data_IF_111089878081
#
_entry.id   IF_111089878081
#
_cell.length_a   1.000
_cell.length_b   1.000
_cell.length_c   1.000
_cell.angle_alpha   90.00
_cell.angle_beta   90.00
_cell.angle_gamma   90.00
#
_symmetry.space_group_name_H-M   'P 1'
#
loop_
_entity.id
_entity.type
_entity.pdbx_description
1 polymer ?
#
# COMPACT_ATOMS: atom_id res chain seq x y z
N UNK A 1 27.65 10.70 12.34
CA UNK A 1 28.11 9.24 11.92
C UNK A 1 28.24 9.18 10.64
N UNK A 2 28.41 9.68 9.98
CA UNK A 2 28.61 8.83 8.37
C UNK A 2 27.94 8.01 7.97
N UNK A 3 26.67 7.97 8.30
CA UNK A 3 25.71 6.99 7.43
C UNK A 3 25.18 8.13 6.31
N UNK A 4 25.03 7.11 4.90
CA UNK A 4 24.90 8.22 3.90
C UNK A 4 23.56 7.64 3.37
N UNK A 5 23.65 6.26 3.55
CA UNK A 5 22.29 5.47 3.08
C UNK A 5 21.74 4.55 3.96
N UNK A 6 20.11 4.52 4.06
CA UNK A 6 19.29 4.32 4.93
C UNK A 6 18.56 2.79 4.03
N UNK A 7 18.03 1.89 4.76
CA UNK A 7 17.19 1.02 4.00
C UNK A 7 15.94 0.94 4.96
N UNK A 8 14.88 0.98 3.99
CA UNK A 8 12.93 1.24 4.38
C UNK A 8 12.62 -0.10 4.26
N UNK A 9 11.65 -0.51 4.72
CA UNK A 9 10.19 -1.28 4.61
C UNK A 9 9.55 -0.85 3.90
N UNK A 10 9.45 0.23 2.93
CA UNK A 10 8.01 0.72 2.51
C UNK A 10 7.73 -0.08 0.87
N UNK A 11 6.56 -0.49 0.60
CA UNK A 11 6.00 -0.84 0.02
C UNK A 11 5.69 -2.43 0.68
N UNK A 12 6.81 -3.54 1.50
CA UNK A 12 5.58 -4.30 1.89
C UNK A 12 4.86 -4.68 2.39
N UNK A 13 3.99 -3.70 3.55
CA UNK A 13 2.50 -3.74 3.41
C UNK A 13 1.61 -3.45 2.25
N UNK A 14 1.71 -2.94 0.99
CA UNK A 14 1.22 -3.08 0.37
C UNK A 14 1.07 -4.30 -0.63
N UNK A 15 2.12 -4.69 -1.22
CA UNK A 15 2.57 -5.86 -1.94
C UNK A 15 2.22 -7.08 -0.98
N UNK A 16 2.35 -7.19 0.22
CA UNK A 16 2.04 -8.80 0.95
C UNK A 16 1.05 -8.22 2.28
N UNK A 17 0.33 -7.15 1.70
CA UNK A 17 -1.14 -7.30 2.51
C UNK A 17 -1.28 -7.08 3.95
N UNK A 18 -0.41 -5.73 4.30
CA UNK A 18 -0.03 -5.44 5.91
C UNK A 18 -1.18 -4.53 6.33
N UNK A 19 -1.96 -4.03 5.41
CA UNK A 19 -3.05 -2.90 6.03
C UNK A 19 -4.76 -3.70 6.13
N UNK A 20 -5.18 -3.40 7.33
CA UNK A 20 -6.61 -3.79 7.51
C UNK A 20 -7.59 -3.74 6.47
N UNK A 21 -7.22 -2.28 5.68
CA UNK A 21 -8.48 -1.90 4.16
C UNK A 21 -8.35 -3.52 3.33
N UNK A 22 -7.21 -3.74 2.59
CA UNK A 22 -7.19 -4.54 1.81
C UNK A 22 -8.30 -5.95 2.44
N UNK A 23 -8.46 -6.38 3.78
CA UNK A 23 -9.65 -7.23 4.06
C UNK A 23 -11.11 -6.61 4.46
N UNK A 24 -11.17 -5.57 4.62
CA UNK A 24 -12.24 -4.80 4.30
C UNK A 24 -12.82 -4.94 2.76
N UNK A 25 -11.62 -4.60 1.82
CA UNK A 25 -11.89 -4.57 0.59
C UNK A 25 -12.50 -5.93 0.22
N UNK A 26 -12.14 -6.55 0.54
CA UNK A 26 -12.77 -8.25 0.32
C UNK A 26 -13.64 -8.07 0.34
N UNK A 27 -14.80 -8.14 1.36
CA UNK A 27 -16.05 -8.05 1.30
C UNK A 27 -16.97 -7.22 1.03
N UNK A 28 -16.43 -6.78 -0.03
CA UNK A 28 -16.93 -5.49 -0.88
C UNK A 28 -17.20 -6.18 -2.31
N UNK A 29 -18.09 -6.42 -2.41
CA UNK A 29 -18.46 -6.67 -4.34
C UNK A 29 -17.88 -5.86 -5.26
N UNK A 30 -16.76 -6.05 -5.23
CA UNK A 30 -16.10 -4.84 -6.79
C UNK A 30 -15.88 -5.95 -7.50
N UNK A 31 -16.49 -6.00 -9.05
CA UNK A 31 -16.28 -6.68 -9.95
C UNK A 31 -16.01 -5.60 -11.14
N UNK A 32 -15.29 -4.45 -11.14
CA UNK A 32 -15.10 -3.50 -12.38
C UNK A 32 -14.12 -3.28 -12.26
N UNK A 33 -13.39 -2.42 -12.82
CA UNK A 33 -12.47 -1.36 -12.70
C UNK A 33 -12.86 -0.21 -12.50
N UNK A 34 -13.67 0.70 -12.85
CA UNK A 34 -14.60 1.46 -12.08
C UNK A 34 -14.76 1.65 -10.74
N UNK A 35 -15.56 0.04 -9.88
CA UNK A 35 -16.28 -0.20 -9.36
C UNK A 35 -14.65 -0.02 -7.91
N UNK A 36 -13.04 -0.65 -8.62
CA UNK A 36 -12.16 -0.62 -7.64
C UNK A 36 -11.95 0.70 -7.62
N UNK A 37 -11.63 1.66 -8.71
CA UNK A 37 -10.92 3.50 -8.41
C UNK A 37 -12.11 3.89 -7.60
N UNK A 38 -13.46 3.51 -7.14
CA UNK A 38 -14.46 4.27 -6.78
C UNK A 38 -14.01 3.40 -5.21
N UNK A 39 -13.96 2.37 -5.08
CA UNK A 39 -13.56 2.22 -3.75
C UNK A 39 -12.45 2.77 -3.06
N UNK A 40 -11.27 2.77 -4.03
CA UNK A 40 -10.42 2.96 -3.62
C UNK A 40 -10.26 4.81 -3.01
N UNK A 41 -10.87 5.46 -4.09
CA UNK A 41 -11.23 7.21 -3.79
C UNK A 41 -11.91 7.34 -2.25
N UNK A 42 -12.57 6.22 -2.06
CA UNK A 42 -13.45 6.41 -0.49
C UNK A 42 -12.84 6.14 0.62
N UNK A 43 -11.58 5.87 0.79
CA UNK A 43 -10.21 6.22 1.51
C UNK A 43 -10.17 7.68 2.20
N UNK A 44 -10.29 8.31 0.96
CA UNK A 44 -10.09 10.10 0.94
C UNK A 44 -11.23 10.48 1.39
N UNK A 45 -11.37 10.36 2.93
CA UNK A 45 -12.22 10.97 3.26
C UNK A 45 -12.47 12.93 3.94
N UNK A 46 -11.45 13.35 3.46
CA UNK A 46 -11.56 14.64 3.60
C UNK A 46 -11.07 15.41 2.01
N UNK A 47 -11.52 16.37 1.55
CA UNK A 47 -11.24 17.34 0.16
C UNK A 47 -9.95 17.36 0.67
N UNK A 48 -8.79 17.04 0.22
CA UNK A 48 -7.47 17.92 0.52
C UNK A 48 -7.59 20.05 -0.04
N UNK A 49 -7.93 20.44 0.97
CA UNK A 49 -7.67 22.06 0.53
C UNK A 49 -6.63 22.27 -0.06
N UNK A 50 -6.30 22.66 -0.67
CA UNK A 50 -4.76 22.26 -1.66
C UNK A 50 -5.31 24.25 -2.00
N UNK A 51 -6.55 24.79 -2.29
CA UNK A 51 -6.83 25.84 -2.77
C UNK A 51 -8.44 26.47 -2.55
N UNK A 52 -8.90 27.66 -2.69
CA UNK A 52 -10.49 27.94 -2.63
C UNK A 52 -11.41 27.32 -3.29
N UNK A 53 -10.47 26.21 -3.96
CA UNK A 53 -11.22 25.52 -5.24
C UNK A 53 -11.68 23.99 -4.55
N UNK A 54 -12.17 23.12 -3.93
CA UNK A 54 -12.09 21.79 -3.10
C UNK A 54 -12.21 20.97 -4.47
N UNK A 55 -11.19 19.81 -4.66
CA UNK A 55 -11.38 18.77 -5.94
C UNK A 55 -12.51 18.45 -5.90
N UNK A 56 -13.27 18.42 -6.94
CA UNK A 56 -14.26 17.13 -7.27
C UNK A 56 -14.21 16.03 -7.39
N UNK A 57 -14.72 15.09 -6.43
CA UNK A 57 -14.17 13.72 -6.42
C UNK A 57 -14.60 13.02 -8.29
N UNK A 58 -15.51 13.47 -8.79
CA UNK A 58 -15.87 13.20 -10.05
C UNK A 58 -14.64 13.07 -11.24
N UNK A 59 -14.26 14.57 -11.08
CA UNK A 59 -12.93 14.75 -11.80
C UNK A 59 -12.02 13.92 -11.19
N UNK A 60 -11.44 13.99 -10.00
CA UNK A 60 -10.41 12.78 -9.76
C UNK A 60 -10.41 11.33 -10.26
N UNK A 61 -11.53 11.02 -9.96
CA UNK A 61 -12.26 9.72 -10.12
C UNK A 61 -11.77 9.56 -12.12
N UNK A 62 -12.66 10.15 -12.90
CA UNK A 62 -12.41 10.30 -14.32
C UNK A 62 -10.68 10.59 -14.55
N UNK A 63 -9.74 11.16 -13.56
CA UNK A 63 -8.30 11.48 -14.00
C UNK A 63 -7.94 10.07 -13.64
N UNK A 64 -8.16 9.25 -12.83
CA UNK A 64 -7.57 7.92 -11.88
C UNK A 64 -8.03 7.17 -13.23
N UNK A 65 -9.34 7.38 -13.57
CA UNK A 65 -9.79 5.82 -14.66
C UNK A 65 -8.93 6.45 -16.28
N UNK A 66 -8.62 7.30 -16.19
CA UNK A 66 -7.70 7.83 -17.67
C UNK A 66 -6.38 7.81 -17.25
N UNK A 67 -5.91 8.01 -16.68
CA UNK A 67 -4.28 7.57 -16.34
C UNK A 67 -3.29 6.73 -15.39
N UNK A 68 -4.60 5.99 -14.81
CA UNK A 68 -4.07 4.69 -14.12
C UNK A 68 -4.14 3.66 -15.01
N UNK A 69 -3.48 2.10 -15.61
CA UNK A 69 -3.52 1.34 -16.32
C UNK A 69 -4.54 0.26 -15.81
N UNK A 70 -5.44 -0.25 -16.66
CA UNK A 70 -6.72 -0.65 -16.24
C UNK A 70 -6.16 -2.43 -16.04
N UNK A 71 -5.13 -2.82 -17.23
CA UNK A 71 -4.58 -3.71 -17.06
C UNK A 71 -4.09 -4.28 -15.62
N UNK A 72 -3.97 -3.78 -14.10
CA UNK A 72 -3.95 -3.58 -12.91
C UNK A 72 -4.87 -3.83 -12.05
N UNK A 73 -6.30 -4.29 -12.81
CA UNK A 73 -7.54 -5.22 -12.43
C UNK A 73 -7.67 -6.60 -12.80
N UNK A 74 -7.49 -6.94 -12.00
CA UNK A 74 -7.89 -8.77 -12.36
C UNK A 74 -9.62 -8.80 -11.37
N UNK A 75 -10.15 -9.31 -11.89
CA UNK A 75 -11.56 -9.65 -11.92
C UNK A 75 -11.43 -11.06 -10.65
N UNK A 76 -10.78 -11.99 -10.87
CA UNK A 76 -9.88 -13.10 -10.19
C UNK A 76 -9.78 -12.68 -8.54
N UNK A 77 -9.16 -11.71 -8.20
CA UNK A 77 -8.39 -11.13 -7.37
C UNK A 77 -8.23 -9.91 -7.25
N UNK A 78 -10.03 -9.09 -7.10
CA UNK A 78 -9.80 -7.35 -6.57
C UNK A 78 -8.94 -7.26 -5.82
N UNK A 79 -8.57 -7.87 -4.37
CA UNK A 79 -8.13 -7.58 -3.60
C UNK A 79 -7.00 -7.21 -3.96
N UNK A 80 -6.11 -8.42 -4.79
CA UNK A 80 -5.06 -8.02 -5.65
C UNK A 80 -4.80 -6.95 -6.06
N UNK A 81 -5.67 -6.35 -6.95
CA UNK A 81 -5.80 -5.32 -7.23
C UNK A 81 -5.38 -4.09 -7.29
N UNK A 82 -6.78 -3.95 -5.95
CA UNK A 82 -6.66 -2.99 -4.96
C UNK A 82 -4.82 -2.81 -4.05
N UNK A 83 -4.16 -3.45 -3.87
CA UNK A 83 -2.95 -3.57 -3.58
C UNK A 83 -1.63 -3.32 -4.49
N UNK A 84 -2.26 -4.13 -6.06
CA UNK A 84 -1.54 -3.23 -6.79
C UNK A 84 -1.65 -1.70 -7.31
N UNK A 85 -2.85 -1.25 -7.45
CA UNK A 85 -3.26 0.73 -7.05
C UNK A 85 -2.52 1.01 -6.06
N UNK A 86 -2.54 0.72 -4.67
CA UNK A 86 -1.79 1.52 -3.56
C UNK A 86 -0.38 1.68 -4.55
N UNK A 87 -0.17 0.55 -5.13
CA UNK A 87 1.86 0.34 -5.48
C UNK A 87 2.18 1.58 -6.38
N UNK A 88 1.15 1.83 -7.22
CA UNK A 88 1.14 2.85 -8.36
C UNK A 88 0.76 4.37 -7.96
N UNK A 89 0.01 4.38 -7.08
CA UNK A 89 -0.46 5.92 -6.41
C UNK A 89 -0.30 6.31 -5.28
N UNK A 90 -0.29 5.48 -4.34
CA UNK A 90 -0.10 5.70 -2.54
C UNK A 90 2.02 5.70 -2.07
N UNK A 91 2.51 4.90 -2.92
CA UNK A 91 3.58 4.61 -2.56
C UNK A 91 4.40 5.34 -3.07
N UNK A 92 4.73 5.55 -4.55
CA UNK A 92 5.34 6.58 -5.15
C UNK A 92 5.26 8.04 -4.96
N UNK A 93 4.38 8.80 -4.71
CA UNK A 93 3.75 9.70 -4.64
C UNK A 93 3.39 10.59 -2.95
N UNK A 94 3.25 9.40 -1.72
CA UNK A 94 3.37 10.01 -0.53
C UNK A 94 4.89 8.95 -0.19
N UNK A 95 4.98 8.03 -0.11
CA UNK A 95 6.54 7.65 0.65
C UNK A 95 7.52 7.95 -0.08
N UNK A 96 8.00 7.36 -0.97
CA UNK A 96 9.22 7.63 -1.94
C UNK A 96 9.57 8.94 -1.70
N UNK A 97 8.56 10.03 -2.18
CA UNK A 97 8.81 11.52 -2.22
C UNK A 97 8.78 12.04 -0.90
N UNK A 98 8.57 11.60 -0.17
CA UNK A 98 8.48 11.98 1.66
C UNK A 98 9.93 11.30 2.24
N UNK A 99 10.26 10.06 2.13
CA UNK A 99 11.48 9.50 2.01
C UNK A 99 12.84 10.13 1.30
N UNK A 100 12.25 10.58 0.49
CA UNK A 100 14.00 11.19 -0.82
C UNK A 100 13.40 12.66 -0.12
N UNK A 101 12.54 13.52 0.35
CA UNK A 101 12.64 14.74 0.45
C UNK A 101 13.24 14.84 2.01
N UNK A 102 12.81 14.56 2.93
CA UNK A 102 13.40 14.23 4.00
C UNK A 102 14.82 13.81 4.48
N UNK A 103 15.16 12.91 3.75
CA UNK A 103 16.32 11.71 3.96
C UNK A 103 17.63 12.77 3.12
N UNK A 104 17.03 13.48 2.15
CA UNK A 104 18.29 13.96 1.58
C UNK A 104 18.62 15.28 2.12
N UNK A 105 17.20 16.18 2.88
CA UNK A 105 17.70 17.08 3.54
C UNK A 105 18.73 17.14 4.81
N UNK A 106 18.87 15.65 4.96
CA UNK A 106 20.12 15.42 5.99
C UNK A 106 21.45 14.28 5.11
N UNK A 107 21.13 14.83 3.71
CA UNK A 107 22.48 13.71 3.07
C UNK A 107 22.09 12.47 2.62
N UNK A 108 20.82 11.63 3.29
CA UNK A 108 20.33 10.46 3.39
C UNK A 108 20.07 9.45 2.58
N UNK A 109 20.70 8.96 1.30
CA UNK A 109 19.65 8.20 1.03
C UNK A 109 19.04 7.25 1.13
N UNK A 110 17.33 6.57 1.07
CA UNK A 110 16.63 5.88 1.04
C UNK A 110 16.82 4.67 0.38
N UNK A 111 16.65 3.66 0.50
CA UNK A 111 16.17 2.59 -0.27
C UNK A 111 15.83 1.84 0.17
N UNK A 112 14.82 1.46 -1.13
CA UNK A 112 13.43 0.33 -0.99
C UNK A 112 14.08 -1.33 -1.45
N UNK A 113 13.88 -1.93 -0.89
CA UNK A 113 14.89 -3.10 -0.95
C UNK A 113 12.86 -4.13 -1.52
N UNK A 114 12.00 -4.00 -0.75
CA UNK A 114 11.00 -4.75 -1.58
C UNK A 114 10.30 -3.57 -2.64
N UNK A 115 10.82 -2.47 -2.93
CA UNK A 115 10.15 -1.86 -3.70
C UNK A 115 10.74 -1.97 -5.64
N UNK A 116 11.92 -3.03 -5.07
CA UNK A 116 12.51 -3.69 -6.53
C UNK A 116 11.22 -4.08 -7.95
N UNK A 117 11.70 -3.93 -8.70
CA UNK A 117 10.71 -4.07 -9.99
C UNK A 117 10.40 -5.89 -10.02
N UNK A 118 11.55 -6.68 -9.73
CA UNK A 118 11.42 -8.07 -9.67
C UNK A 118 10.63 -8.61 -8.13
N UNK A 119 10.96 -7.79 -7.23
CA UNK A 119 9.75 -8.03 -5.97
C UNK A 119 8.24 -8.13 -6.03
N UNK A 120 7.93 -6.40 -6.82
CA UNK A 120 6.80 -6.35 -6.99
C UNK A 120 6.02 -7.21 -7.87
N UNK A 121 6.97 -7.63 -8.54
CA UNK A 121 5.79 -8.62 -9.74
C UNK A 121 5.64 -9.63 -9.05
N UNK A 122 6.65 -10.42 -8.39
CA UNK A 122 6.82 -11.64 -7.88
C UNK A 122 5.57 -11.63 -6.91
N UNK A 123 5.35 -10.44 -5.90
CA UNK A 123 4.70 -10.45 -4.65
C UNK A 123 3.15 -10.28 -5.61
N UNK A 124 3.09 -9.44 -6.44
CA UNK A 124 1.72 -8.97 -7.40
C UNK A 124 1.02 -10.44 -7.67
N UNK A 125 2.19 -11.20 -8.11
CA UNK A 125 1.60 -12.88 -8.71
C UNK A 125 1.20 -13.28 -7.77
N UNK A 126 0.98 -13.48 -6.52
CA UNK A 126 0.88 -14.07 -5.09
C UNK A 126 -0.75 -13.90 -4.90
N UNK A 127 -1.55 -14.52 -4.86
CA UNK A 127 -3.13 -14.91 -4.47
C UNK A 127 -3.20 -14.22 -3.23
N UNK A 128 -4.00 -13.08 -3.00
CA UNK A 128 -4.25 -12.15 -1.91
C UNK A 128 -4.62 -13.25 -0.61
N UNK A 129 -5.48 -14.51 -0.89
CA UNK A 129 -5.89 -15.20 -0.24
C UNK A 129 -4.65 -15.82 0.48
N UNK A 130 -3.36 -16.00 0.10
CA UNK A 130 -2.12 -16.08 0.85
C UNK A 130 -1.46 -15.02 1.48
N UNK A 131 -1.89 -13.88 0.98
CA UNK A 131 -1.04 -12.48 2.14
C UNK A 131 -2.10 -12.02 3.25
N UNK A 132 -3.70 -12.06 3.30
CA UNK A 132 -4.58 -11.69 3.94
C UNK A 132 -5.26 -13.13 4.38
N UNK A 133 -5.69 -13.18 5.48
CA UNK A 133 -6.31 -14.35 6.22
C UNK A 133 -7.92 -13.79 6.69
N UNK A 134 -8.35 -14.75 7.38
CA UNK A 134 -10.37 -14.54 7.12
C UNK A 134 -10.51 -13.31 7.95
N UNK A 135 -9.22 -13.12 9.50
CA UNK A 135 -9.99 -12.27 10.18
C UNK A 135 -9.27 -10.45 10.39
N UNK A 136 -10.00 -9.74 10.40
CA UNK A 136 -8.86 -8.08 10.04
C UNK A 136 -7.32 -8.06 10.70
N UNK A 137 -6.89 -9.11 11.64
CA UNK A 137 -5.73 -9.33 12.09
C UNK A 137 -4.81 -9.55 10.98
N UNK A 138 -5.22 -10.71 10.44
CA UNK A 138 -4.63 -11.93 9.41
C UNK A 138 -3.93 -10.96 8.45
N UNK A 139 -2.48 -10.25 8.78
CA UNK A 139 -1.91 -9.54 7.63
C UNK A 139 -0.71 -10.04 7.77
N UNK A 140 -0.30 -9.50 6.68
CA UNK A 140 1.12 -10.17 5.72
C UNK A 140 1.45 -11.74 6.21
N UNK A 141 0.31 -12.85 6.08
CA UNK A 141 -0.02 -13.93 6.41
C UNK A 141 1.71 -15.02 5.69
N UNK A 142 1.66 -14.47 4.29
CA UNK A 142 2.77 -15.01 3.86
C UNK A 142 4.57 -14.91 4.39
N UNK A 143 4.29 -13.46 4.86
CA UNK A 143 5.47 -13.38 5.16
C UNK A 143 5.83 -13.84 6.82
N UNK A 144 4.87 -13.58 7.47
CA UNK A 144 4.84 -14.22 9.03
C UNK A 144 4.90 -15.66 8.38
N UNK A 145 4.57 -16.21 7.24
CA UNK A 145 4.87 -17.84 7.27
C UNK A 145 6.60 -17.87 7.13
N UNK A 146 7.15 -17.16 6.04
CA UNK A 146 8.01 -17.46 5.68
C UNK A 146 9.17 -17.05 6.79
N UNK A 147 8.89 -16.20 8.11
CA UNK A 147 9.72 -15.96 8.47
C UNK A 147 9.52 -16.21 10.06
N UNK A 148 8.65 -17.50 10.05
CA UNK A 148 8.29 -17.79 11.55
C UNK A 148 9.92 -18.41 12.13
N UNK A 149 10.65 -18.89 11.37
CA UNK A 149 11.92 -20.02 12.20
C UNK A 149 13.24 -19.01 11.39
N UNK A 150 12.91 -17.68 11.83
CA UNK A 150 14.14 -16.73 11.53
C UNK A 150 13.99 -15.57 12.73
N UNK A 151 12.74 -15.19 13.07
CA UNK A 151 12.81 -14.38 14.04
C UNK A 151 11.71 -14.71 15.03
N UNK A 152 12.01 -14.19 16.30
CA UNK A 152 11.23 -14.42 17.81
C UNK A 152 9.76 -14.34 17.47
N UNK A 153 9.09 -14.88 18.13
CA UNK A 153 7.50 -14.90 17.67
C UNK A 153 6.74 -14.05 17.97
N UNK A 154 7.45 -12.98 18.90
CA UNK A 154 6.68 -11.86 19.43
C UNK A 154 7.08 -10.89 18.47
N UNK A 155 7.80 -11.12 17.40
CA UNK A 155 8.21 -10.50 15.97
C UNK A 155 7.28 -10.61 15.25
N UNK A 156 7.26 -12.24 15.37
CA UNK A 156 6.32 -12.18 13.68
C UNK A 156 5.16 -12.06 13.96
N UNK A 157 4.79 -12.12 14.95
CA UNK A 157 3.17 -11.80 15.44
C UNK A 157 2.54 -10.61 15.96
N UNK A 158 3.63 -9.49 16.25
CA UNK A 158 3.71 -8.39 16.65
C UNK A 158 2.19 -7.58 15.87
N UNK A 159 0.82 -6.93 16.27
CA UNK A 159 0.18 -6.51 15.27
C UNK A 159 0.42 -5.36 14.58
N UNK A 160 -0.12 -5.20 13.59
CA UNK A 160 0.35 -3.88 12.91
C UNK A 160 -0.29 -2.74 13.60
N UNK A 161 0.61 -1.81 13.97
CA UNK A 161 0.78 -0.88 14.61
C UNK A 161 0.79 0.43 13.97
N UNK A 162 -0.06 1.44 13.37
CA UNK A 162 0.36 2.58 12.58
C UNK A 162 0.78 3.24 13.22
N UNK A 163 1.52 4.72 12.43
CA UNK A 163 1.63 6.07 12.91
C UNK A 163 0.99 6.69 13.22
N UNK A 164 0.57 6.70 14.68
CA UNK A 164 -0.29 7.78 15.08
C UNK A 164 0.77 9.02 15.99
N UNK A 165 0.84 9.97 15.21
CA UNK A 165 0.92 10.92 15.76
C UNK A 165 -0.44 11.76 16.77
N UNK A 166 0.67 12.24 18.14
CA UNK A 166 -0.28 12.37 19.50
C UNK A 166 -0.83 14.21 18.57
N UNK A 167 -1.29 14.24 17.93
CA UNK A 167 -2.57 15.20 17.24
C UNK A 167 -3.44 15.41 18.58
N UNK A 168 -2.99 16.56 19.55
CA UNK A 168 -4.37 16.95 20.43
C UNK A 168 -5.31 18.10 19.54
#
# INVERSE_FOLDING_TARGET
>A
DGIVVTLAGDMGDEVLGGYPKYWKFRNQNTSTWQGLVEQWMNRIKRPILVSEHPIDRTELGNYLMKNLPSELYNDQDPVNSYMAMDCVTQVPEEFFIRNDTYGMAFSMEGRFPLATKKFMKYALSIPSSEKIGNNKSDTKMLSKKAYANIFPNEIVNKHKTGWTAPVK
#
